data_IF_900760778683
#
_entry.id   IF_900760778683
#
_cell.length_a   1.000
_cell.length_b   1.000
_cell.length_c   1.000
_cell.angle_alpha   90.00
_cell.angle_beta   90.00
_cell.angle_gamma   90.00
#
_symmetry.space_group_name_H-M   'P 1'
#
loop_
_entity.id
_entity.type
_entity.pdbx_description
1 polymer ?
#
# COMPACT_ATOMS: atom_id res chain seq x y z
N UNK A 1 -7.17 12.67 3.04
CA UNK A 1 -5.83 11.76 2.86
C UNK A 1 -6.45 11.08 1.48
N UNK A 2 -5.72 10.26 0.91
CA UNK A 2 -6.17 9.26 -0.03
C UNK A 2 -6.14 7.67 0.95
N UNK A 3 -7.22 6.86 0.80
CA UNK A 3 -7.28 5.69 1.61
C UNK A 3 -6.01 4.83 1.30
N UNK A 4 -5.21 5.23 0.19
CA UNK A 4 -3.41 4.29 0.09
C UNK A 4 -2.68 4.68 1.17
N UNK A 5 -2.84 6.26 1.07
CA UNK A 5 -1.82 7.05 1.92
C UNK A 5 -2.46 7.16 3.84
N UNK A 6 -3.44 6.43 4.27
CA UNK A 6 -4.23 6.01 5.22
C UNK A 6 -3.06 4.76 5.63
N UNK A 7 -3.78 3.56 4.34
CA UNK A 7 -2.97 2.73 4.97
C UNK A 7 -1.90 2.30 4.90
N UNK A 8 -0.72 3.32 3.84
CA UNK A 8 0.54 3.36 4.77
C UNK A 8 1.12 4.08 5.87
N UNK A 9 0.20 5.05 6.16
CA UNK A 9 0.28 5.40 7.62
C UNK A 9 0.14 4.34 9.02
N UNK A 10 -1.11 3.81 8.74
CA UNK A 10 -1.13 2.76 9.69
C UNK A 10 -0.34 1.52 9.78
N UNK A 11 0.08 1.58 8.58
CA UNK A 11 0.86 0.49 8.58
C UNK A 11 2.55 0.40 8.91
N UNK A 12 2.74 1.89 8.43
CA UNK A 12 4.00 2.22 9.30
C UNK A 12 4.17 2.86 10.37
N UNK A 13 3.10 3.15 11.33
CA UNK A 13 2.77 3.14 12.65
C UNK A 13 3.15 1.53 13.67
N UNK A 14 2.27 0.81 12.76
CA UNK A 14 2.30 -0.73 13.28
C UNK A 14 4.02 -1.47 13.08
N UNK A 15 4.50 -1.15 12.13
CA UNK A 15 5.58 -1.62 11.66
C UNK A 15 6.91 -0.95 12.75
N UNK A 16 6.40 0.10 13.17
CA UNK A 16 7.27 0.63 13.62
C UNK A 16 7.32 0.11 14.97
N UNK A 17 6.28 0.25 15.29
CA UNK A 17 6.48 -0.27 17.24
C UNK A 17 6.79 -2.17 17.01
N UNK A 18 6.10 -2.68 15.96
CA UNK A 18 7.00 -4.07 15.95
C UNK A 18 8.53 -4.23 15.48
N UNK A 19 8.77 -3.53 15.05
CA UNK A 19 10.70 -3.24 14.58
C UNK A 19 11.57 -2.92 15.69
N UNK A 20 10.85 -2.20 16.17
CA UNK A 20 11.52 -1.34 17.36
C UNK A 20 11.06 -1.96 18.95
N UNK A 21 10.18 -3.11 18.91
CA UNK A 21 10.52 -4.31 20.05
C UNK A 21 11.54 -5.41 19.57
N UNK A 22 11.71 -5.71 18.17
CA UNK A 22 12.46 -6.90 17.50
C UNK A 22 13.28 -6.34 17.88
N UNK A 23 13.92 -4.82 17.59
CA UNK A 23 15.13 -4.12 17.82
C UNK A 23 15.82 -4.48 18.52
N UNK A 24 14.96 -3.67 19.70
CA UNK A 24 15.67 -4.04 21.43
C UNK A 24 15.70 -5.65 22.03
N UNK A 25 14.77 -5.77 21.23
CA UNK A 25 14.70 -7.20 21.96
C UNK A 25 16.12 -8.34 21.70
N UNK A 26 16.63 -7.77 20.25
CA UNK A 26 18.10 -8.59 19.94
C UNK A 26 19.10 -7.87 20.77
N UNK A 27 18.93 -6.63 20.36
CA UNK A 27 20.42 -5.94 21.04
C UNK A 27 20.63 -6.03 22.25
N UNK A 28 19.01 -6.11 22.92
CA UNK A 28 19.52 -6.21 24.81
C UNK A 28 18.69 -7.65 25.36
N UNK A 29 19.21 -9.19 25.04
CA UNK A 29 18.36 -10.19 25.28
C UNK A 29 17.86 -10.51 26.66
N UNK A 30 18.80 -9.61 27.34
CA UNK A 30 18.43 -9.98 28.98
C UNK A 30 17.63 -8.92 29.18
N UNK A 31 16.41 -9.25 29.82
CA UNK A 31 15.22 -8.40 30.55
C UNK A 31 15.76 -7.28 31.41
N UNK A 32 16.93 -7.20 32.24
CA UNK A 32 16.79 -5.95 32.82
C UNK A 32 17.53 -4.96 32.29
N UNK A 33 18.62 -5.54 31.39
CA UNK A 33 19.48 -4.55 30.49
C UNK A 33 18.83 -4.13 29.21
N UNK A 34 17.83 -4.58 29.19
CA UNK A 34 16.22 -4.08 27.97
C UNK A 34 15.79 -2.73 28.43
N UNK A 35 15.35 -3.21 29.88
CA UNK A 35 14.35 -2.37 30.55
C UNK A 35 15.58 -1.20 30.91
N UNK A 36 16.23 -1.09 30.95
CA UNK A 36 17.45 0.05 31.29
C UNK A 36 17.69 0.66 30.13
N UNK A 37 17.33 0.12 29.07
CA UNK A 37 17.99 0.64 27.90
C UNK A 37 16.58 1.33 27.22
N UNK A 38 15.21 0.50 27.33
CA UNK A 38 14.13 1.00 27.65
C UNK A 38 13.87 2.45 28.52
N UNK A 39 14.56 2.46 29.68
CA UNK A 39 14.45 3.62 30.59
C UNK A 39 13.75 4.84 29.97
N UNK A 40 13.67 5.26 28.96
CA UNK A 40 12.55 6.50 28.47
C UNK A 40 11.34 6.22 27.44
N UNK A 41 11.12 4.15 27.37
CA UNK A 41 10.26 3.87 26.81
C UNK A 41 8.69 2.87 27.36
N UNK A 42 8.40 3.66 28.98
CA UNK A 42 7.30 3.19 29.61
C UNK A 42 5.80 2.43 28.49
N UNK A 43 5.60 3.77 27.77
CA UNK A 43 4.41 4.42 26.98
C UNK A 43 4.65 3.44 25.86
N UNK A 44 5.68 2.75 25.24
CA UNK A 44 6.04 1.81 24.39
C UNK A 44 4.70 0.09 23.93
N UNK A 45 4.78 -0.37 25.72
CA UNK A 45 3.69 -1.34 25.34
C UNK A 45 2.59 -1.08 25.18
N UNK A 46 1.81 0.12 25.87
CA UNK A 46 0.34 0.26 25.92
C UNK A 46 0.53 0.97 23.99
N UNK A 47 1.27 1.57 23.78
CA UNK A 47 1.18 2.01 21.87
C UNK A 47 1.28 1.17 21.45
N UNK A 48 2.25 0.09 21.43
CA UNK A 48 2.06 -1.36 20.76
C UNK A 48 0.89 -2.08 20.99
N UNK A 49 0.31 -2.34 21.89
CA UNK A 49 -1.16 -2.80 22.36
C UNK A 49 -2.30 -1.91 20.87
N UNK A 50 -1.99 -0.90 20.70
CA UNK A 50 -3.04 -0.28 19.88
C UNK A 50 -2.20 0.06 18.23
N UNK A 51 -1.55 0.50 18.24
CA UNK A 51 -1.00 0.47 16.76
C UNK A 51 -0.72 -1.18 16.07
N UNK A 52 0.01 -1.85 16.53
CA UNK A 52 -0.22 -3.22 16.03
C UNK A 52 -1.70 -3.87 15.37
N UNK A 53 -2.79 -4.24 16.40
CA UNK A 53 -3.59 -4.29 15.98
C UNK A 53 -4.50 -3.40 15.14
N UNK A 54 -3.97 -2.07 14.78
CA UNK A 54 -4.16 -0.97 13.54
C UNK A 54 -3.69 -1.51 12.01
N UNK A 55 -2.65 -1.88 12.36
CA UNK A 55 -1.94 -2.00 11.76
C UNK A 55 -2.40 -3.20 10.52
N UNK A 56 -2.27 -4.47 11.39
CA UNK A 56 -3.90 -5.57 11.02
C UNK A 56 -4.68 -5.21 10.15
N UNK A 57 -5.27 -4.99 10.74
CA UNK A 57 -6.94 -4.01 10.23
C UNK A 57 -6.64 -3.76 8.90
N UNK A 58 -5.56 -2.73 8.98
CA UNK A 58 -5.13 -1.90 7.89
C UNK A 58 -4.27 -2.82 6.53
N UNK A 59 -3.93 -3.49 6.97
CA UNK A 59 -3.02 -4.65 5.72
C UNK A 59 -4.57 -5.64 5.34
N UNK A 60 -5.29 -5.86 6.03
CA UNK A 60 -6.69 -6.98 5.83
C UNK A 60 -7.19 -6.39 4.82
N UNK A 61 -7.90 -5.05 5.46
CA UNK A 61 -8.65 -3.99 4.93
C UNK A 61 -8.43 -3.77 3.20
N UNK A 62 -6.78 -3.57 3.24
CA UNK A 62 -6.17 -3.21 2.04
C UNK A 62 -5.78 -4.22 1.53
N UNK A 63 -5.65 -5.44 1.15
CA UNK A 63 -5.44 -7.01 0.89
C UNK A 63 -6.79 -7.36 0.47
N UNK A 64 -7.88 -7.45 1.30
CA UNK A 64 -9.67 -7.41 0.55
C UNK A 64 -10.07 -6.38 -0.80
N UNK A 65 -9.56 -5.11 -0.46
CA UNK A 65 -10.09 -3.78 -0.94
C UNK A 65 -9.66 -4.16 -2.14
N UNK A 66 -8.12 -4.15 -2.23
CA UNK A 66 -7.21 -4.64 -3.92
C UNK A 66 -7.54 -5.90 -4.21
N UNK A 67 -7.93 -7.07 -3.85
CA UNK A 67 -8.74 -8.06 -4.55
C UNK A 67 -10.13 -7.80 -5.40
N UNK A 68 -10.83 -7.46 -4.45
CA UNK A 68 -12.03 -6.64 -5.70
C UNK A 68 -12.34 -5.59 -6.50
N UNK A 69 -11.24 -5.16 -5.93
CA UNK A 69 -11.10 -4.29 -7.84
C UNK A 69 -9.61 -4.08 -8.54
N UNK A 70 -9.93 -5.68 -8.79
CA UNK A 70 -9.18 -6.47 -10.17
C UNK A 70 -7.26 -5.95 -9.64
N UNK A 71 -6.78 -5.01 -8.77
CA UNK A 71 -5.36 -4.62 -9.20
C UNK A 71 -5.39 -3.00 -9.16
N UNK A 72 -6.44 -2.93 -10.18
CA UNK A 72 -6.73 -1.76 -10.01
C UNK A 72 -5.94 -0.23 -8.44
N UNK A 73 -6.32 -0.67 -7.13
CA UNK A 73 -5.80 0.08 -6.49
C UNK A 73 -4.37 0.37 -6.21
N UNK A 74 -4.06 -0.23 -7.33
CA UNK A 74 -2.19 -0.25 -6.67
C UNK A 74 -1.70 -1.31 -5.74
N UNK A 75 -0.22 -1.68 -5.36
CA UNK A 75 0.18 -2.40 -4.83
C UNK A 75 0.76 -1.23 -3.53
N UNK A 76 0.95 -1.59 -2.36
CA UNK A 76 1.75 -0.91 -1.35
C UNK A 76 3.20 -1.22 -1.48
N UNK A 77 4.17 -0.20 -2.33
CA UNK A 77 5.50 -0.15 -2.10
C UNK A 77 6.39 -0.23 -1.18
N UNK A 78 6.95 -1.72 -0.98
CA UNK A 78 7.89 -1.71 0.31
C UNK A 78 9.33 -0.64 0.36
N UNK A 79 9.61 -0.06 -0.72
CA UNK A 79 10.33 1.16 -0.64
C UNK A 79 9.80 2.18 0.23
N UNK A 80 8.54 2.47 -0.08
CA UNK A 80 7.74 4.09 0.31
C UNK A 80 7.42 3.39 1.88
N UNK A 81 7.10 2.05 1.97
CA UNK A 81 6.74 1.43 3.55
C UNK A 81 8.59 2.11 4.33
N UNK A 82 9.13 1.41 3.96
CA UNK A 82 10.49 1.22 4.50
C UNK A 82 11.10 2.94 4.83
N UNK A 83 10.71 3.60 4.02
CA UNK A 83 11.71 4.55 4.07
C UNK A 83 10.61 5.17 5.10
N UNK A 84 9.18 5.67 5.17
CA UNK A 84 8.00 5.97 6.01
C UNK A 84 8.76 5.24 7.63
N UNK A 85 9.16 3.93 7.56
CA UNK A 85 9.16 3.33 9.25
C UNK A 85 10.40 3.98 9.77
N UNK A 86 11.55 3.99 8.49
CA UNK A 86 12.54 4.06 9.04
C UNK A 86 12.74 6.00 9.55
N UNK A 87 12.24 6.82 8.46
CA UNK A 87 11.85 8.08 9.27
C UNK A 87 10.77 8.55 10.49
N UNK A 88 10.42 7.26 10.85
CA UNK A 88 9.44 7.67 11.68
C UNK A 88 10.25 7.14 13.30
N UNK A 89 10.64 6.11 13.22
CA UNK A 89 12.07 5.27 13.82
C UNK A 89 12.61 6.25 14.25
N UNK A 90 13.71 6.88 13.26
CA UNK A 90 14.53 8.12 13.47
C UNK A 90 14.16 9.09 14.26
N UNK A 91 13.03 9.45 13.58
CA UNK A 91 12.16 11.24 14.66
C UNK A 91 12.14 10.34 16.19
N UNK A 92 11.21 9.36 16.13
CA UNK A 92 10.81 8.62 17.48
C UNK A 92 12.02 8.60 18.49
N UNK A 93 13.32 7.96 17.83
CA UNK A 93 14.33 7.36 18.35
C UNK A 93 15.11 8.88 19.17
N UNK A 94 14.78 9.70 18.32
CA UNK A 94 15.98 11.08 18.51
C UNK A 94 14.90 11.94 19.72
N UNK A 95 13.81 11.66 19.42
CA UNK A 95 13.03 12.67 20.24
C UNK A 95 12.37 11.55 21.78
N UNK A 96 12.86 10.79 21.70
CA UNK A 96 12.54 10.23 23.21
C UNK A 96 13.96 10.37 24.02
N UNK A 97 15.25 10.19 23.06
CA UNK A 97 16.57 10.45 23.97
C UNK A 97 16.55 11.95 24.34
N UNK A 98 15.81 12.76 23.82
CA UNK A 98 16.03 14.45 24.06
C UNK A 98 15.39 14.62 25.00
N UNK A 99 13.52 14.11 25.46
CA UNK A 99 12.82 14.09 26.18
C UNK A 99 13.47 13.32 27.46
N UNK A 100 14.54 12.33 27.65
CA UNK A 100 14.79 11.68 28.85
C UNK A 100 16.53 12.63 29.39
N UNK A 101 16.55 13.79 28.26
CA UNK A 101 17.37 14.60 28.74
C UNK A 101 19.01 14.01 28.23
N UNK A 102 19.08 13.04 27.42
CA UNK A 102 20.11 12.29 26.39
C UNK A 102 20.43 13.54 25.26
N UNK A 103 21.83 13.61 24.65
CA UNK A 103 22.22 14.15 23.05
C UNK A 103 21.78 13.14 22.39
N UNK A 104 21.24 14.01 21.19
CA UNK A 104 20.40 13.37 20.10
C UNK A 104 21.49 12.34 19.36
N UNK A 105 22.68 13.30 19.37
CA UNK A 105 23.71 12.38 18.79
C UNK A 105 24.18 10.90 19.19
N UNK A 106 23.43 10.19 20.74
CA UNK A 106 23.51 9.47 21.65
C UNK A 106 22.64 8.09 20.54
N UNK A 107 22.12 8.60 19.91
CA UNK A 107 20.97 7.29 18.65
C UNK A 107 22.09 6.64 17.81
N UNK A 108 23.54 7.31 17.49
CA UNK A 108 24.86 6.18 16.91
C UNK A 108 25.11 5.52 17.67
N UNK A 109 25.34 5.64 19.11
CA UNK A 109 26.51 4.39 20.02
C UNK A 109 25.26 3.62 20.37
N UNK A 110 23.69 4.12 20.77
CA UNK A 110 23.36 2.65 20.96
C UNK A 110 22.71 1.31 19.76
N UNK A 111 23.35 0.37 20.13
CA UNK A 111 22.76 -0.84 19.45
C UNK A 111 21.50 -0.79 19.17
N UNK A 112 20.69 -0.97 20.01
CA UNK A 112 18.80 -0.77 20.22
C UNK A 112 18.57 -0.24 19.02
N UNK A 113 19.03 1.08 18.45
CA UNK A 113 18.57 1.66 17.41
C UNK A 113 19.23 1.00 16.02
N UNK A 114 20.15 0.66 15.69
CA UNK A 114 20.81 -0.09 14.76
C UNK A 114 20.34 -1.11 14.50
N UNK A 115 20.11 -1.60 14.86
CA UNK A 115 18.96 -3.17 15.13
C UNK A 115 17.70 -3.12 14.77
N UNK A 116 16.85 -1.56 14.90
CA UNK A 116 15.90 -1.07 15.18
C UNK A 116 15.27 -0.80 13.63
N UNK A 117 16.26 -0.01 12.85
CA UNK A 117 16.65 0.57 11.66
C UNK A 117 16.84 -0.61 10.60
N UNK A 118 17.56 -2.43 11.14
CA UNK A 118 17.85 -3.28 10.36
C UNK A 118 16.08 -3.62 10.04
N UNK A 119 15.37 -3.95 11.52
CA UNK A 119 14.30 -4.46 11.54
C UNK A 119 12.90 -3.68 11.17
N UNK A 120 12.72 -2.58 10.82
CA UNK A 120 12.39 -2.08 9.96
C UNK A 120 11.72 -2.31 8.41
N UNK A 121 13.50 -2.19 7.61
CA UNK A 121 13.31 -2.77 6.32
C UNK A 121 12.58 -4.31 6.49
N UNK A 122 13.52 -5.22 7.67
CA UNK A 122 13.00 -6.47 7.32
C UNK A 122 11.09 -6.25 7.69
N UNK A 123 10.34 -5.53 8.38
CA UNK A 123 8.98 -5.64 8.92
C UNK A 123 8.22 -5.06 7.40
N UNK A 124 8.65 -3.93 6.76
CA UNK A 124 8.49 -3.45 5.79
C UNK A 124 8.60 -4.02 4.56
N UNK A 125 9.14 -4.89 4.19
CA UNK A 125 9.54 -6.25 3.41
C UNK A 125 8.20 -7.22 4.06
N UNK A 126 8.31 -7.67 5.18
CA UNK A 126 6.86 -8.70 5.31
C UNK A 126 5.80 -8.29 5.54
N UNK A 127 5.45 -7.52 5.91
CA UNK A 127 4.29 -6.58 5.77
C UNK A 127 3.46 -6.58 4.25
N UNK A 128 4.46 -6.10 3.47
CA UNK A 128 4.17 -6.31 1.84
C UNK A 128 3.75 -7.20 1.26
N UNK A 129 4.85 -8.06 1.38
CA UNK A 129 4.36 -9.81 1.41
C UNK A 129 3.41 -10.65 1.29
N UNK A 130 2.81 -10.07 2.98
CA UNK A 130 1.27 -10.64 3.80
C UNK A 130 0.64 -10.22 3.48
N UNK A 131 -0.01 -8.75 2.73
CA UNK A 131 -0.61 -8.81 2.29
C UNK A 131 -0.74 -8.95 0.90
N UNK A 132 0.19 -8.79 -0.25
CA UNK A 132 0.31 -10.05 -1.81
C UNK A 132 -0.25 -11.21 -1.24
N UNK A 133 0.07 -11.89 -0.03
CA UNK A 133 -0.57 -13.56 -0.12
C UNK A 133 -1.95 -13.40 -0.04
N UNK A 134 -2.36 -12.76 1.44
CA UNK A 134 -3.58 -12.29 1.20
C UNK A 134 -4.58 -12.04 0.17
N UNK A 135 -4.02 -11.17 -0.55
CA UNK A 135 -4.54 -10.89 -1.32
C UNK A 135 -4.22 -11.87 -2.69
N UNK A 136 -3.38 -12.40 -2.79
CA UNK A 136 -3.71 -13.89 -3.87
C UNK A 136 -4.43 -14.95 -3.32
N UNK A 137 -4.69 -15.38 -2.33
CA UNK A 137 -5.79 -16.16 -0.73
C UNK A 137 -6.85 -15.57 -1.34
N UNK A 138 -7.54 -14.76 -1.18
CA UNK A 138 -8.84 -13.94 -1.23
C UNK A 138 -9.23 -14.14 -2.85
N UNK A 139 -8.19 -13.57 -3.78
CA UNK A 139 -8.30 -13.85 -5.02
C UNK A 139 -8.56 -15.33 -5.81
N UNK A 140 -7.91 -16.83 -5.16
CA UNK A 140 -8.30 -17.85 -5.61
C UNK A 140 -9.52 -18.44 -4.56
N UNK A 141 -9.89 -17.66 -3.74
CA UNK A 141 -11.42 -18.16 -3.19
C UNK A 141 -12.51 -17.43 -3.92
N UNK A 142 -12.20 -16.26 -3.75
CA UNK A 142 -13.29 -15.80 -5.20
C UNK A 142 -13.36 -15.93 -6.42
N UNK A 143 -12.16 -16.33 -7.03
CA UNK A 143 -11.75 -16.46 -8.25
C UNK A 143 -12.34 -17.96 -8.48
N UNK A 144 -12.62 -19.26 -8.06
CA UNK A 144 -13.37 -20.31 -7.85
C UNK A 144 -15.08 -20.31 -8.04
N UNK A 145 -15.47 -19.02 -7.47
CA UNK A 145 -16.77 -18.28 -7.70
C UNK A 145 -17.17 -17.80 -9.08
N UNK A 146 -16.11 -17.21 -9.83
CA UNK A 146 -16.62 -17.02 -11.38
C UNK A 146 -16.56 -18.14 -12.20
N UNK A 147 -16.09 -18.96 -12.56
CA UNK A 147 -16.38 -20.55 -13.59
C UNK A 147 -17.24 -21.11 -13.20
N UNK A 148 -17.87 -21.03 -11.68
CA UNK A 148 -19.67 -21.49 -11.51
C UNK A 148 -20.61 -20.33 -12.32
N UNK A 149 -20.28 -19.46 -11.91
CA UNK A 149 -21.13 -17.90 -12.82
C UNK A 149 -21.32 -17.77 -13.55
N UNK A 150 -20.16 -18.32 -14.37
CA UNK A 150 -20.21 -18.04 -15.86
C UNK A 150 -20.45 -19.37 -17.03
N UNK A 151 -20.96 -20.35 -15.90
CA UNK A 151 -21.52 -22.04 -15.97
C UNK A 151 -23.19 -21.57 -15.99
N UNK A 152 -23.62 -20.88 -15.52
CA UNK A 152 -25.15 -20.70 -15.45
C UNK A 152 -25.85 -19.62 -16.17
N UNK A 153 -25.21 -19.05 -16.80
CA UNK A 153 -25.49 -17.66 -17.70
C UNK A 153 -24.75 -17.86 -19.07
N UNK A 154 -24.76 -18.29 -20.06
CA UNK A 154 -24.62 -17.77 -21.33
C UNK A 154 -24.11 -16.10 -21.75
N UNK A 155 -23.92 -15.45 -21.33
CA UNK A 155 -23.51 -13.78 -21.69
C UNK A 155 -24.15 -13.77 -23.59
N UNK A 156 -25.37 -12.75 -23.41
CA UNK A 156 -25.62 -12.51 -24.43
C UNK A 156 -24.65 -11.55 -25.08
N UNK A 157 -23.67 -11.59 -25.99
CA UNK A 157 -22.44 -10.84 -26.70
C UNK A 157 -22.94 -9.81 -27.40
N UNK A 158 -23.52 -8.64 -26.90
CA UNK A 158 -23.95 -7.26 -27.72
C UNK A 158 -22.39 -6.68 -28.18
N UNK A 159 -21.89 -7.27 -29.51
CA UNK A 159 -21.26 -6.31 -30.33
C UNK A 159 -21.71 -5.40 -30.95
N UNK A 160 -20.66 -4.41 -29.41
CA UNK A 160 -20.35 -3.18 -30.22
C UNK A 160 -20.02 -2.66 -31.44
N UNK A 161 -20.07 -2.80 -32.71
CA UNK A 161 -19.31 -2.63 -33.38
C UNK A 161 -19.30 -0.94 -33.67
N UNK A 162 -18.74 -0.06 -33.37
CA UNK A 162 -17.96 1.16 -32.86
C UNK A 162 -17.52 1.52 -34.79
N UNK A 163 -18.39 1.90 -35.60
CA UNK A 163 -18.33 2.37 -36.56
C UNK A 163 -18.04 3.94 -36.78
N UNK A 164 -16.18 3.84 -36.90
CA UNK A 164 -15.49 5.37 -36.79
C UNK A 164 -16.09 6.04 -38.11
N UNK A 165 -17.08 6.69 -38.24
CA UNK A 165 -17.74 7.81 -39.09
C UNK A 165 -16.50 9.03 -39.09
N UNK A 166 -16.06 8.59 -40.04
CA UNK A 166 -14.85 9.47 -40.66
C UNK A 166 -16.05 10.75 -41.23
N UNK A 167 -15.68 11.87 -41.20
CA UNK A 167 -16.96 13.25 -41.27
C UNK A 167 -16.45 13.44 -43.10
N UNK A 168 -17.69 13.09 -44.06
CA UNK A 168 -17.53 13.67 -45.34
C UNK A 168 -17.30 14.97 -45.26
N UNK A 169 -16.31 15.29 -45.59
CA UNK A 169 -15.87 16.89 -46.24
C UNK A 169 -16.92 16.80 -47.29
N UNK A 170 -17.56 17.80 -47.25
CA UNK A 170 -18.43 17.98 -48.53
C UNK A 170 -17.76 19.14 -49.43
N UNK A 171 -17.01 18.32 -50.40
CA UNK A 171 -16.27 19.38 -51.61
C UNK A 171 -17.64 19.66 -52.48
N UNK A 172 -17.99 21.03 -52.74
CA UNK A 172 -19.21 22.17 -53.44
C UNK A 172 -18.98 21.76 -54.39
N UNK A 173 -18.76 20.72 -55.29
CA UNK A 173 -18.51 20.76 -56.89
C UNK A 173 -20.07 20.88 -57.71
N UNK A 174 -19.33 22.39 -58.55
CA UNK A 174 -20.80 23.42 -58.62
C UNK A 174 -21.40 22.67 -60.03
N UNK A 175 -22.81 22.34 -59.66
CA UNK A 175 -23.84 22.22 -60.35
C UNK A 175 -23.53 22.98 -62.22
N UNK A 176 -22.87 22.40 -63.01
CA UNK A 176 -23.07 22.36 -64.48
C UNK A 176 -24.56 21.84 -64.69
N UNK A 177 -25.52 22.70 -65.58
CA UNK A 177 -26.93 22.23 -65.86
C UNK A 177 -26.32 20.84 -67.08
N UNK A 178 -27.46 20.31 -67.36
CA UNK A 178 -27.54 19.22 -68.32
C UNK A 178 -27.81 20.40 -69.45
N UNK A 179 -27.27 19.87 -70.91
CA UNK A 179 -27.74 20.44 -72.14
C UNK A 179 -28.93 20.48 -72.45
N UNK A 180 -29.95 21.69 -72.86
CA UNK A 180 -31.05 21.18 -72.88
C UNK A 180 -31.00 21.08 -75.05
N UNK A 181 -31.58 19.81 -75.44
CA UNK A 181 -31.60 19.56 -76.11
C UNK A 181 -32.85 19.70 -76.92
N UNK A 182 -33.32 21.22 -77.45
CA UNK A 182 -34.29 21.21 -77.69
C UNK A 182 -34.38 20.37 -79.24
N UNK A 183 -35.69 19.74 -79.37
CA UNK A 183 -36.66 20.32 -80.15
C UNK A 183 -36.57 19.53 -81.17
N UNK A 184 -38.09 18.92 -81.93
CA UNK A 184 -38.76 18.44 -83.39
C UNK A 184 -38.58 17.08 -83.94
#
# INVERSE_FOLDING_TARGET
MSPRGVAISMLAVSGVAVGHIVGYGVAHPQAAAREAALGGHAYLPAAAAVAIPLGVVAALAWAIRTSRQLGLAGAIPFRTLALVQLGVFAVQEVGERVAVGDAASSVLTERGVWFGLVAQVAVAYLITRSIDTVRRVVRLLTGGGRVLRDLVCPPVSFVSVTVRVQRAVAVSVGLRAPPVVGAR
#
